data_IF_296297358441
#
_entry.id   IF_296297358441
#
_cell.length_a   1.000
_cell.length_b   1.000
_cell.length_c   1.000
_cell.angle_alpha   90.00
_cell.angle_beta   90.00
_cell.angle_gamma   90.00
#
_symmetry.space_group_name_H-M   'P 1'
#
loop_
_entity.id
_entity.type
_entity.pdbx_description
1 polymer ?
#
# COMPACT_ATOMS: atom_id res chain seq x y z
N UNK A 1 25.33 16.59 23.61
CA UNK A 1 25.80 15.31 23.11
C UNK A 1 24.30 14.19 22.70
N UNK A 2 23.24 14.50 23.82
CA UNK A 2 22.02 13.75 23.39
C UNK A 2 21.37 14.52 22.32
N UNK A 3 21.27 15.87 22.49
CA UNK A 3 20.60 16.37 21.28
C UNK A 3 20.86 16.01 20.11
N UNK A 4 21.84 16.26 19.69
CA UNK A 4 22.67 16.20 18.55
C UNK A 4 21.91 14.63 17.50
N UNK A 5 22.34 13.67 18.49
CA UNK A 5 21.99 12.44 18.34
C UNK A 5 20.47 12.17 18.31
N UNK A 6 19.69 13.03 18.70
CA UNK A 6 17.78 12.67 18.22
C UNK A 6 17.67 13.81 17.58
N UNK A 7 18.10 14.92 17.34
CA UNK A 7 18.09 15.77 15.97
C UNK A 7 18.61 14.34 14.70
N UNK A 8 19.28 13.66 14.46
CA UNK A 8 19.98 12.88 13.90
C UNK A 8 18.74 11.83 13.38
N UNK A 9 18.42 11.26 14.49
CA UNK A 9 17.81 10.16 13.99
C UNK A 9 16.25 10.83 13.94
N UNK A 10 15.51 12.46 13.70
CA UNK A 10 14.24 12.92 13.78
C UNK A 10 14.20 12.76 12.34
N UNK A 11 16.25 12.75 11.69
CA UNK A 11 16.18 13.29 10.15
C UNK A 11 16.01 11.91 9.37
N UNK A 12 15.75 10.91 9.86
CA UNK A 12 15.87 9.65 9.45
C UNK A 12 14.62 9.14 8.56
N UNK A 13 14.81 8.64 7.13
CA UNK A 13 13.66 8.78 6.77
C UNK A 13 13.79 7.24 6.95
N UNK A 14 11.98 6.83 7.29
CA UNK A 14 11.29 5.44 7.27
C UNK A 14 10.05 5.68 7.22
N UNK A 15 9.80 5.03 6.16
CA UNK A 15 8.35 4.90 5.53
C UNK A 15 7.11 4.28 6.48
N UNK A 16 8.13 3.21 8.01
CA UNK A 16 7.33 3.08 8.91
C UNK A 16 7.01 4.13 9.74
N UNK A 17 7.40 5.35 9.73
CA UNK A 17 7.63 6.12 10.56
C UNK A 17 6.41 7.55 10.10
N UNK A 18 6.32 6.77 8.81
CA UNK A 18 5.59 7.64 8.39
C UNK A 18 5.69 8.96 7.47
N UNK A 19 7.02 9.17 7.59
CA UNK A 19 7.91 10.57 7.24
C UNK A 19 8.64 10.04 5.77
N UNK A 20 7.68 9.71 5.07
CA UNK A 20 8.18 9.04 3.72
C UNK A 20 6.73 9.08 3.10
N UNK A 21 6.92 9.36 1.53
CA UNK A 21 5.51 9.72 0.74
C UNK A 21 6.26 8.94 -0.28
N UNK A 22 5.37 8.40 -1.41
CA UNK A 22 5.60 7.60 -2.48
C UNK A 22 4.28 8.30 -3.44
N UNK A 23 4.45 8.43 -4.88
CA UNK A 23 3.77 9.45 -5.43
C UNK A 23 4.63 9.60 -7.18
N UNK A 24 3.91 9.80 -7.87
CA UNK A 24 3.67 10.39 -8.95
C UNK A 24 3.90 11.76 -9.19
N UNK A 25 4.60 12.25 -9.55
CA UNK A 25 4.30 14.20 -9.88
C UNK A 25 3.78 14.50 -11.08
N UNK A 26 4.38 13.48 -11.99
CA UNK A 26 3.99 13.57 -13.75
C UNK A 26 2.55 13.54 -13.24
N UNK A 27 1.56 12.37 -12.34
CA UNK A 27 0.43 11.65 -12.54
C UNK A 27 -0.29 12.60 -11.35
N UNK A 28 0.23 13.69 -10.91
CA UNK A 28 -0.60 13.98 -10.20
C UNK A 28 -1.19 13.16 -8.73
N UNK A 29 0.07 12.02 -7.91
CA UNK A 29 -0.86 11.19 -7.05
C UNK A 29 0.54 11.30 -6.10
N UNK A 30 -0.04 11.28 -4.72
CA UNK A 30 0.91 10.93 -3.55
C UNK A 30 0.51 9.84 -2.58
N UNK A 31 0.81 9.22 -1.63
CA UNK A 31 0.54 8.51 -0.24
C UNK A 31 1.36 7.79 0.42
N UNK A 32 1.29 8.02 1.91
CA UNK A 32 1.68 7.75 3.05
C UNK A 32 1.19 6.53 3.43
N UNK A 33 2.15 5.50 3.98
CA UNK A 33 1.79 4.68 4.87
C UNK A 33 0.37 3.88 5.82
N UNK A 34 0.14 5.30 6.51
CA UNK A 34 -0.71 5.49 7.50
C UNK A 34 -2.14 5.75 6.30
N UNK A 35 -2.22 6.68 5.63
CA UNK A 35 -3.43 6.13 5.05
C UNK A 35 -3.59 4.50 4.51
N UNK A 36 -2.60 3.83 4.27
CA UNK A 36 -3.49 2.38 3.86
C UNK A 36 -3.42 1.88 4.50
N UNK A 37 -2.74 1.71 6.21
CA UNK A 37 -2.90 0.76 7.41
C UNK A 37 -4.29 1.72 7.90
N UNK A 38 -4.69 2.39 7.81
CA UNK A 38 -6.18 2.84 8.66
C UNK A 38 -7.23 2.11 7.46
N UNK A 39 -6.71 1.98 6.56
CA UNK A 39 -8.03 1.56 5.45
C UNK A 39 -8.35 0.31 5.66
N UNK A 40 -6.49 -0.39 5.59
CA UNK A 40 -6.98 -2.31 6.27
C UNK A 40 -7.17 -2.22 7.92
N UNK A 41 -6.67 -1.96 8.21
CA UNK A 41 -7.09 -2.01 10.00
C UNK A 41 -8.54 -1.96 10.27
N UNK A 42 -9.19 -1.04 9.46
CA UNK A 42 -10.38 -1.10 9.84
C UNK A 42 -10.95 -2.50 9.13
N UNK A 43 -10.96 -2.90 8.05
CA UNK A 43 -11.72 -4.15 7.27
C UNK A 43 -10.82 -5.07 7.79
N UNK A 44 -10.10 -5.06 8.41
CA UNK A 44 -9.03 -6.71 9.20
C UNK A 44 -9.46 -6.70 10.44
N UNK A 45 -9.70 -5.33 11.19
CA UNK A 45 -10.05 -6.00 12.68
C UNK A 45 -8.51 -5.57 13.24
N UNK A 46 -7.39 -5.21 12.68
CA UNK A 46 -5.98 -5.06 13.11
C UNK A 46 -5.57 -4.12 13.48
N UNK A 47 -4.68 -3.98 14.45
CA UNK A 47 -4.06 -2.46 14.72
C UNK A 47 -3.32 -1.61 13.81
N UNK A 48 -3.75 -0.47 13.36
CA UNK A 48 -3.12 0.20 12.87
C UNK A 48 -1.38 0.40 12.65
N UNK A 49 -1.14 0.51 13.71
CA UNK A 49 0.93 0.64 14.28
C UNK A 49 1.25 -0.82 13.65
N UNK A 50 0.34 -2.02 13.79
CA UNK A 50 0.94 -3.28 13.50
C UNK A 50 0.92 -3.68 11.72
N UNK A 51 -0.46 -3.06 11.27
CA UNK A 51 0.02 -3.24 9.94
C UNK A 51 1.17 -2.02 9.28
N UNK A 52 1.19 -0.67 9.88
CA UNK A 52 1.85 0.02 9.07
C UNK A 52 3.12 -0.86 8.71
N UNK A 53 3.95 -1.34 9.86
CA UNK A 53 5.12 -1.97 10.32
C UNK A 53 5.35 -3.45 9.39
N UNK A 54 3.77 -4.06 9.29
CA UNK A 54 3.66 -4.71 8.12
C UNK A 54 4.38 -4.67 6.69
N UNK A 55 3.33 -3.49 6.41
CA UNK A 55 3.13 -2.95 4.97
C UNK A 55 4.09 -2.37 4.36
N UNK A 56 5.32 -2.23 5.34
CA UNK A 56 6.77 -1.76 4.95
C UNK A 56 8.02 -2.56 4.87
N UNK A 57 8.98 -3.90 4.82
CA UNK A 57 9.97 -4.47 5.10
C UNK A 57 9.39 -6.07 4.69
N UNK A 58 10.04 -6.75 5.26
CA UNK A 58 10.21 -8.25 4.80
C UNK A 58 8.58 -8.96 5.56
N UNK A 59 7.85 -8.56 4.90
CA UNK A 59 6.34 -9.52 5.57
C UNK A 59 5.56 -9.93 4.72
N UNK A 60 4.62 -10.43 4.45
CA UNK A 60 4.08 -11.01 3.75
C UNK A 60 2.24 -11.52 3.82
N UNK A 61 1.38 -11.25 3.45
CA UNK A 61 -0.09 -11.79 4.11
C UNK A 61 -0.37 -13.26 3.61
N UNK A 62 -0.14 -14.54 4.48
CA UNK A 62 -1.04 -15.15 3.98
C UNK A 62 -2.79 -15.11 3.99
N UNK A 63 -3.07 -15.17 2.91
CA UNK A 63 -4.86 -14.98 2.37
C UNK A 63 -5.01 -16.71 3.08
N UNK A 64 -4.90 -17.75 2.99
CA UNK A 64 -5.25 -19.11 3.57
C UNK A 64 -5.21 -18.84 4.95
N UNK A 65 -3.96 -18.01 5.46
CA UNK A 65 -4.30 -18.61 6.92
C UNK A 65 -4.45 -17.07 7.72
N UNK A 66 -4.96 -15.90 7.15
CA UNK A 66 -5.32 -14.78 7.35
C UNK A 66 -4.21 -14.02 8.29
N UNK A 67 -2.92 -14.28 7.74
CA UNK A 67 -1.60 -13.94 8.67
C UNK A 67 -0.74 -13.64 8.27
N UNK A 68 -0.81 -12.35 9.19
CA UNK A 68 1.04 -11.57 8.41
C UNK A 68 2.14 -12.48 8.96
N UNK A 69 2.67 -12.75 7.49
CA UNK A 69 4.25 -13.92 8.00
C UNK A 69 5.31 -13.06 7.56
N UNK A 70 6.63 -13.29 8.38
CA UNK A 70 7.77 -12.83 7.60
C UNK A 70 8.38 -13.62 6.76
N UNK A 71 8.88 -12.87 5.26
CA UNK A 71 9.62 -13.16 4.21
C UNK A 71 10.64 -14.00 4.81
N UNK A 72 11.20 -15.13 4.36
CA UNK A 72 12.43 -15.60 5.02
C UNK A 72 12.86 -15.99 3.80
N UNK A 73 14.16 -15.71 2.97
CA UNK A 73 15.09 -15.81 2.07
C UNK A 73 15.41 -17.52 1.95
N UNK A 74 14.89 -18.36 0.75
CA UNK A 74 15.25 -19.94 0.39
C UNK A 74 14.00 -20.30 1.31
N UNK A 75 12.53 -20.13 2.06
CA UNK A 75 11.96 -20.80 2.44
C UNK A 75 10.68 -21.14 1.69
N UNK A 76 9.40 -21.61 2.53
CA UNK A 76 8.56 -22.19 1.34
C UNK A 76 8.20 -20.78 1.16
N UNK A 77 8.02 -19.39 2.11
CA UNK A 77 7.29 -18.33 1.50
C UNK A 77 8.38 -17.68 0.45
N UNK A 78 9.29 -18.38 0.14
CA UNK A 78 10.13 -17.33 -0.81
C UNK A 78 9.59 -16.77 -2.15
N UNK A 79 8.53 -17.59 -2.33
CA UNK A 79 7.27 -16.86 -3.22
C UNK A 79 6.62 -15.75 -3.24
N UNK A 80 6.14 -15.58 -1.76
CA UNK A 80 4.76 -14.91 -1.01
C UNK A 80 5.74 -13.33 -1.62
N UNK A 81 5.02 -12.28 -1.74
CA UNK A 81 5.05 -11.34 -2.18
C UNK A 81 5.26 -9.88 -0.96
N UNK A 82 5.69 -8.85 -0.71
CA UNK A 82 6.00 -8.55 0.35
C UNK A 82 4.44 -7.44 0.18
N UNK A 83 4.27 -7.55 1.66
CA UNK A 83 2.53 -6.80 1.77
C UNK A 83 2.63 -5.48 1.37
N UNK A 84 3.78 -4.82 0.73
CA UNK A 84 3.39 -3.36 0.64
C UNK A 84 3.48 -3.78 -1.30
N UNK A 85 3.77 -4.65 -2.10
CA UNK A 85 3.58 -5.21 -3.06
C UNK A 85 2.33 -5.50 -3.54
N UNK A 86 1.52 -6.74 -2.47
CA UNK A 86 0.69 -7.16 -2.40
C UNK A 86 -0.60 -6.03 -2.42
N UNK A 87 -0.78 -5.20 -1.38
CA UNK A 87 -1.60 -4.09 -0.74
C UNK A 87 -1.41 -2.73 -1.78
N UNK A 88 -0.66 -2.47 -2.48
CA UNK A 88 -0.33 -1.13 -2.51
C UNK A 88 -0.12 -1.00 -3.89
N UNK A 89 0.87 -1.58 -3.95
CA UNK A 89 1.99 -1.39 -5.79
C UNK A 89 0.88 -2.13 -7.17
N UNK A 90 0.15 -3.66 -6.21
CA UNK A 90 -0.45 -4.10 -7.17
C UNK A 90 -1.82 -2.98 -7.84
N UNK A 91 -2.14 -2.61 -6.90
CA UNK A 91 -3.55 -1.69 -7.40
C UNK A 91 -2.87 -0.54 -8.36
N UNK A 92 -1.97 0.39 -7.90
CA UNK A 92 -1.30 1.17 -8.68
C UNK A 92 -1.04 0.85 -10.20
N UNK A 93 -0.07 -0.44 -10.45
CA UNK A 93 0.20 -1.17 -11.14
C UNK A 93 -1.04 -1.86 -12.24
N UNK A 94 -2.22 -2.18 -11.33
CA UNK A 94 -3.14 -2.71 -12.48
C UNK A 94 -4.01 -1.13 -13.09
N UNK A 95 -4.12 -0.07 -12.18
CA UNK A 95 -4.71 1.03 -12.90
C UNK A 95 -3.74 1.75 -14.04
N UNK A 96 -2.98 1.63 -13.70
CA UNK A 96 -1.97 1.92 -14.83
C UNK A 96 -2.02 1.14 -16.37
N UNK A 97 -2.17 0.10 -16.02
CA UNK A 97 -1.92 -1.04 -17.03
C UNK A 97 -2.85 -1.12 -18.30
N UNK A 98 -4.15 -0.60 -17.61
CA UNK A 98 -5.47 0.10 -18.06
C UNK A 98 -5.64 0.88 -18.45
N UNK A 99 -5.47 2.04 -17.70
CA UNK A 99 -5.05 3.54 -18.37
C UNK A 99 -4.54 3.31 -19.88
N UNK A 100 -2.98 2.78 -19.69
CA UNK A 100 -2.07 3.17 -20.61
C UNK A 100 -1.77 2.08 -21.86
N UNK A 101 -2.86 0.99 -22.06
CA UNK A 101 -2.70 -0.03 -22.80
C UNK A 101 -4.08 -0.10 -23.49
N UNK A 102 -4.84 1.07 -24.03
CA UNK A 102 -6.35 0.94 -24.29
C UNK A 102 -7.10 -0.51 -24.00
N UNK A 103 -6.80 -0.55 -22.59
CA UNK A 103 -7.63 -1.76 -22.27
C UNK A 103 -9.07 -1.62 -22.08
N UNK A 104 -10.11 -3.14 -22.85
CA UNK A 104 -11.49 -3.22 -22.60
C UNK A 104 -11.99 -3.47 -21.33
N UNK A 105 -12.70 -2.19 -20.66
CA UNK A 105 -13.52 -2.24 -19.47
C UNK A 105 -12.40 -0.97 -18.61
N UNK A 106 -12.51 -0.34 -19.11
CA UNK A 106 -11.42 0.45 -18.05
C UNK A 106 -12.22 0.87 -16.65
N UNK A 107 -13.37 1.31 -16.89
CA UNK A 107 -14.64 1.49 -16.03
C UNK A 107 -14.95 0.57 -15.21
N UNK A 108 -14.93 -0.77 -15.58
CA UNK A 108 -14.88 -2.24 -14.62
C UNK A 108 -14.26 -2.29 -13.70
N UNK A 109 -12.66 -2.49 -14.22
CA UNK A 109 -11.54 -2.27 -13.69
C UNK A 109 -11.41 -1.46 -12.44
N UNK A 110 -11.35 0.17 -12.83
CA UNK A 110 -11.25 1.05 -11.96
C UNK A 110 -11.97 0.66 -11.16
N UNK A 111 -13.50 0.86 -10.99
CA UNK A 111 -14.55 0.63 -10.38
C UNK A 111 -14.38 -0.07 -9.26
N UNK A 112 -13.76 -1.45 -9.72
CA UNK A 112 -13.68 -2.69 -8.76
C UNK A 112 -12.59 -1.80 -7.95
N UNK A 113 -11.60 -1.36 -8.19
CA UNK A 113 -10.58 -1.10 -7.42
C UNK A 113 -10.87 0.01 -6.48
N UNK A 114 -11.51 1.04 -7.16
CA UNK A 114 -12.70 2.08 -6.22
C UNK A 114 -13.18 1.55 -5.00
N UNK A 115 -13.58 0.55 -5.61
CA UNK A 115 -14.42 0.09 -4.31
C UNK A 115 -14.15 -1.22 -3.66
N UNK A 116 -12.91 -1.71 -3.84
CA UNK A 116 -11.83 -2.56 -3.12
C UNK A 116 -11.69 -2.04 -2.27
N UNK A 117 -10.96 -0.43 -2.49
CA UNK A 117 -9.98 0.78 -1.26
C UNK A 117 -11.10 1.17 -0.55
N UNK A 118 -12.58 1.20 -0.87
CA UNK A 118 -13.15 2.00 -0.23
C UNK A 118 -13.05 3.88 -0.73
N UNK A 119 -12.56 3.74 -2.10
CA UNK A 119 -12.17 5.14 -2.54
C UNK A 119 -13.55 5.41 -3.08
N UNK A 120 -14.64 4.94 -3.46
CA UNK A 120 -15.69 5.55 -3.93
C UNK A 120 -16.64 6.48 -4.12
N UNK A 121 -16.47 6.59 -2.64
CA UNK A 121 -16.90 8.41 -1.91
C UNK A 121 -15.68 9.58 -2.68
N UNK A 122 -14.38 9.05 -3.03
CA UNK A 122 -14.03 10.05 -3.46
C UNK A 122 -13.87 10.56 -4.88
N UNK A 123 -13.93 9.08 -5.59
CA UNK A 123 -13.99 9.25 -7.25
C UNK A 123 -15.46 8.97 -7.54
N UNK A 124 -16.19 9.88 -8.50
CA UNK A 124 -17.64 9.99 -8.89
C UNK A 124 -17.34 8.73 -10.17
N UNK A 125 -18.27 8.10 -10.31
CA UNK A 125 -18.54 7.35 -11.50
C UNK A 125 -18.35 7.72 -13.19
N UNK A 126 -18.26 9.02 -13.14
CA UNK A 126 -17.97 10.28 -14.49
C UNK A 126 -16.39 9.95 -14.48
N UNK A 127 -15.14 9.77 -13.23
CA UNK A 127 -13.99 10.05 -13.68
C UNK A 127 -13.56 7.98 -13.82
N UNK A 128 -14.57 7.49 -14.08
CA UNK A 128 -14.52 6.01 -14.88
C UNK A 128 -14.30 6.24 -16.08
N UNK A 129 -15.17 6.73 -16.83
CA UNK A 129 -15.42 7.17 -18.50
C UNK A 129 -14.61 7.68 -18.95
#
# INVERSE_FOLDING_TARGET
MNEAREQEEADVFDPVRCNVAFGSAHDGWAFRLDQFSAMYAEKMGARTEALTRALWGDFAFSAKDKRVVRLRRGGADSKAKPMFVQFILEAVWKAYSVCSQGGEDVAGVLGQICKARGLGHLVPARALE
#
